data_IF_886122054224
#
_entry.id   IF_886122054224
#
_cell.length_a   1.000
_cell.length_b   1.000
_cell.length_c   1.000
_cell.angle_alpha   90.00
_cell.angle_beta   90.00
_cell.angle_gamma   90.00
#
_symmetry.space_group_name_H-M   'P 1'
#
loop_
_entity.id
_entity.type
_entity.pdbx_description
1 polymer ?
#
# COMPACT_ATOMS: atom_id res chain seq x y z
N UNK A 1 21.30 0.15 6.76
CA UNK A 1 20.68 1.45 6.97
C UNK A 1 21.59 1.95 7.80
N UNK A 2 22.36 2.75 7.71
CA UNK A 2 23.27 3.26 9.31
C UNK A 2 22.96 4.56 9.34
N UNK A 3 22.45 5.14 10.68
CA UNK A 3 22.48 6.43 10.59
C UNK A 3 23.25 6.87 11.75
N UNK A 4 23.65 7.82 11.40
CA UNK A 4 24.84 8.52 12.49
C UNK A 4 24.44 8.74 14.09
N UNK A 5 25.53 8.96 14.80
CA UNK A 5 25.10 9.23 16.48
C UNK A 5 24.18 10.59 16.54
N UNK A 6 23.29 10.57 17.49
CA UNK A 6 23.22 11.81 17.71
C UNK A 6 23.98 13.17 18.46
N UNK A 7 24.00 14.23 18.34
CA UNK A 7 24.77 15.26 18.79
C UNK A 7 24.07 15.20 20.13
N UNK A 8 23.15 14.96 20.75
CA UNK A 8 22.61 15.16 22.16
C UNK A 8 22.44 13.80 23.38
N UNK A 9 23.05 12.95 22.31
CA UNK A 9 23.33 11.64 22.68
C UNK A 9 22.25 10.40 22.59
N UNK A 10 20.77 10.96 21.95
CA UNK A 10 19.91 9.96 22.04
C UNK A 10 20.39 9.05 20.71
N UNK A 11 19.58 7.79 20.35
CA UNK A 11 20.15 6.81 19.68
C UNK A 11 18.71 6.42 19.26
N UNK A 12 18.94 6.43 17.75
CA UNK A 12 17.78 5.40 16.80
C UNK A 12 17.34 4.19 17.30
N UNK A 13 16.41 3.68 16.58
CA UNK A 13 15.93 2.48 16.53
C UNK A 13 16.68 1.42 16.34
N UNK A 14 17.65 1.74 15.42
CA UNK A 14 18.59 0.99 14.59
C UNK A 14 20.19 0.59 15.36
N UNK A 15 20.74 1.78 16.26
CA UNK A 15 21.49 1.71 17.58
C UNK A 15 20.73 0.51 18.60
N UNK A 16 19.66 0.80 19.00
CA UNK A 16 18.71 -0.48 19.72
C UNK A 16 18.37 -1.57 19.31
N UNK A 17 19.40 -1.77 18.21
CA UNK A 17 19.41 -2.90 17.66
C UNK A 17 17.34 -3.69 17.19
N UNK A 18 16.91 -2.48 16.02
CA UNK A 18 15.57 -2.44 15.87
C UNK A 18 15.83 -2.99 14.52
N UNK A 19 15.70 -3.99 13.84
CA UNK A 19 15.64 -4.84 12.77
C UNK A 19 14.27 -5.19 11.88
N UNK A 20 14.34 -4.86 10.22
CA UNK A 20 13.08 -5.48 9.50
C UNK A 20 12.56 -6.82 10.02
N UNK A 21 13.37 -8.14 10.14
CA UNK A 21 13.11 -9.02 10.93
C UNK A 21 12.41 -8.67 12.19
N UNK A 22 12.27 -8.08 13.43
CA UNK A 22 11.43 -7.72 13.62
C UNK A 22 9.86 -7.21 13.52
N UNK A 23 10.12 -6.80 12.98
CA UNK A 23 9.14 -5.37 12.22
C UNK A 23 8.18 -6.68 11.37
N UNK A 24 8.53 -7.64 10.23
CA UNK A 24 7.70 -8.68 9.58
C UNK A 24 7.90 -10.04 11.26
N UNK A 25 8.60 -10.29 12.17
CA UNK A 25 7.73 -11.18 12.97
C UNK A 25 6.39 -10.06 13.78
N UNK A 26 6.42 -9.13 13.54
CA UNK A 26 4.98 -8.69 14.72
C UNK A 26 4.06 -8.95 13.56
N UNK A 27 4.29 -8.13 12.24
CA UNK A 27 3.00 -7.77 11.32
C UNK A 27 2.94 -9.31 10.35
N UNK A 28 4.00 -10.05 9.76
CA UNK A 28 3.81 -11.16 9.22
C UNK A 28 4.27 -10.83 7.96
N UNK A 29 4.91 -9.44 7.71
CA UNK A 29 5.81 -9.14 6.02
C UNK A 29 4.48 -9.20 5.30
N UNK A 30 5.65 -9.61 4.04
CA UNK A 30 4.62 -10.52 2.88
C UNK A 30 3.69 -11.50 3.49
N UNK A 31 4.19 -12.35 4.38
CA UNK A 31 3.38 -13.83 4.42
C UNK A 31 1.96 -13.77 5.36
N UNK A 32 1.82 -12.75 5.40
CA UNK A 32 0.30 -12.94 6.53
C UNK A 32 -0.75 -12.46 5.80
N UNK A 33 -0.51 -12.17 4.60
CA UNK A 33 -1.80 -11.32 3.33
C UNK A 33 -2.96 -12.49 3.39
N UNK A 34 -3.04 -14.07 3.22
CA UNK A 34 -4.38 -14.75 3.59
C UNK A 34 -5.01 -14.56 5.00
N UNK A 35 -4.26 -13.69 6.11
CA UNK A 35 -4.63 -13.68 7.36
C UNK A 35 -5.52 -12.03 7.30
N UNK A 36 -5.43 -11.05 6.15
CA UNK A 36 -5.93 -9.68 6.49
C UNK A 36 -6.70 -10.01 5.30
N UNK A 37 -8.43 -10.05 5.60
CA UNK A 37 -9.48 -10.08 4.72
C UNK A 37 -9.70 -8.06 4.69
N UNK A 38 -9.98 -8.03 3.21
CA UNK A 38 -10.74 -6.85 3.29
C UNK A 38 -9.73 -5.57 3.29
N UNK A 39 -8.37 -5.76 2.44
CA UNK A 39 -7.72 -4.98 2.02
C UNK A 39 -7.33 -4.64 0.40
N UNK A 40 -7.45 -3.56 0.23
CA UNK A 40 -7.21 -3.06 -1.12
C UNK A 40 -5.91 -2.81 -1.40
N UNK A 41 -4.86 -3.38 -1.96
CA UNK A 41 -3.51 -2.75 -2.18
C UNK A 41 -3.39 -2.63 -3.61
N UNK A 42 -2.59 -0.84 -3.78
CA UNK A 42 -3.01 -0.46 -4.81
C UNK A 42 -1.41 0.13 -4.86
N UNK A 43 -0.72 0.45 -6.10
CA UNK A 43 1.04 0.91 -6.63
C UNK A 43 0.61 1.59 -7.55
N UNK A 44 1.46 2.34 -7.81
CA UNK A 44 1.74 2.98 -9.37
C UNK A 44 2.67 2.35 -9.88
N UNK A 45 3.00 2.41 -10.83
CA UNK A 45 3.67 1.03 -12.13
C UNK A 45 5.22 2.02 -11.92
N UNK A 46 5.76 3.23 -11.78
CA UNK A 46 6.60 3.84 -11.51
C UNK A 46 6.78 4.54 -9.73
N UNK A 47 6.31 4.14 -9.23
CA UNK A 47 6.54 4.46 -7.47
C UNK A 47 7.74 3.71 -6.97
N UNK A 48 8.65 4.28 -6.75
CA UNK A 48 10.17 3.85 -6.31
C UNK A 48 10.08 3.22 -4.65
N UNK A 49 8.67 2.89 -3.87
CA UNK A 49 8.46 2.18 -2.74
C UNK A 49 7.54 0.63 -3.76
N UNK A 50 7.45 0.49 -5.05
CA UNK A 50 6.43 -0.89 -5.22
C UNK A 50 7.27 -1.60 -4.91
N UNK A 51 8.73 -1.53 -4.79
CA UNK A 51 9.66 -2.59 -4.58
C UNK A 51 9.48 -3.80 -3.14
N UNK A 52 8.77 -2.88 -2.40
CA UNK A 52 8.57 -2.87 -0.87
C UNK A 52 7.05 -3.56 -0.58
N UNK A 53 6.41 -3.62 -1.54
CA UNK A 53 4.88 -3.90 -1.32
C UNK A 53 4.18 -5.17 -1.54
N UNK A 54 3.26 -5.30 -1.73
CA UNK A 54 2.10 -6.67 -2.00
C UNK A 54 2.47 -6.76 -4.01
N UNK A 55 2.74 -5.59 -4.67
CA UNK A 55 2.93 -5.55 -6.03
C UNK A 55 4.35 -5.76 -6.88
N UNK A 56 5.40 -5.80 -5.21
CA UNK A 56 6.63 -6.54 -5.55
C UNK A 56 6.80 -7.83 -6.46
N UNK A 57 8.02 -7.58 -7.51
CA UNK A 57 8.50 -8.66 -7.90
C UNK A 57 9.19 -9.36 -7.18
N UNK A 58 10.12 -8.88 -6.07
CA UNK A 58 10.91 -9.11 -5.18
C UNK A 58 10.36 -10.34 -4.34
N UNK A 59 9.44 -10.17 -4.10
CA UNK A 59 8.60 -11.12 -3.35
C UNK A 59 8.55 -12.48 -3.42
N UNK A 60 9.25 -13.71 -2.23
CA UNK A 60 9.12 -14.93 -2.56
C UNK A 60 7.64 -15.21 -3.17
N UNK A 61 7.50 -15.86 -4.44
CA UNK A 61 6.33 -16.37 -5.50
C UNK A 61 5.98 -15.10 -6.37
N UNK A 62 6.76 -13.94 -6.20
CA UNK A 62 6.78 -12.37 -7.14
C UNK A 62 4.98 -11.94 -6.78
N UNK A 63 4.84 -10.87 -7.23
CA UNK A 63 3.39 -10.16 -7.04
C UNK A 63 2.37 -10.79 -6.40
N UNK A 64 1.68 -10.27 -5.77
CA UNK A 64 0.14 -10.60 -5.16
C UNK A 64 -0.78 -10.73 -5.77
N UNK A 65 -1.20 -12.08 -5.81
CA UNK A 65 -2.55 -12.39 -7.24
C UNK A 65 -3.42 -11.80 -6.70
N UNK A 66 -4.51 -11.07 -7.57
CA UNK A 66 -5.54 -10.41 -6.75
C UNK A 66 -6.53 -11.20 -6.41
N UNK A 67 -7.28 -11.05 -5.34
CA UNK A 67 -8.27 -12.18 -5.05
C UNK A 67 -9.74 -10.81 -4.38
N UNK A 68 -10.74 -11.61 -4.39
CA UNK A 68 -12.20 -10.92 -3.98
C UNK A 68 -11.49 -9.82 -2.68
N UNK A 69 -11.47 -11.09 -1.63
CA UNK A 69 -10.53 -10.11 -0.30
C UNK A 69 -9.59 -9.19 -0.08
N UNK A 70 -8.58 -10.03 -1.00
CA UNK A 70 -7.00 -8.58 -1.15
C UNK A 70 -6.87 -8.52 -2.91
N UNK A 71 -8.32 -7.47 -3.23
CA UNK A 71 -7.82 -7.02 -4.53
C UNK A 71 -6.52 -5.95 -4.39
N UNK A 72 -5.31 -6.75 -5.73
CA UNK A 72 -4.33 -5.39 -5.77
C UNK A 72 -4.67 -4.84 -7.33
N UNK A 73 -4.08 -3.70 -7.44
CA UNK A 73 -3.92 -3.20 -8.68
C UNK A 73 -2.46 -1.95 -8.76
N UNK A 74 -1.90 -2.14 -9.76
CA UNK A 74 -0.91 -2.00 -10.23
C UNK A 74 -1.48 -0.38 -11.87
N UNK A 75 -1.43 0.21 -10.88
CA UNK A 75 -1.65 1.28 -11.83
C UNK A 75 -0.65 1.76 -13.07
N UNK A 76 -1.07 1.79 -14.00
CA UNK A 76 -0.68 2.03 -15.39
C UNK A 76 0.04 3.59 -15.04
N UNK A 77 1.04 4.22 -15.45
CA UNK A 77 1.62 5.63 -15.52
C UNK A 77 1.19 6.65 -14.33
N UNK A 78 1.31 5.56 -13.06
CA UNK A 78 1.26 6.12 -11.66
C UNK A 78 2.29 6.12 -10.69
N UNK A 79 2.57 7.04 -9.86
CA UNK A 79 3.54 7.09 -8.85
C UNK A 79 3.20 6.93 -7.44
N UNK A 80 3.31 7.34 -6.71
CA UNK A 80 3.47 7.13 -5.48
C UNK A 80 2.15 7.68 -4.59
N UNK A 81 1.04 6.76 -4.49
CA UNK A 81 0.16 7.13 -3.62
C UNK A 81 -0.95 8.10 -4.77
N UNK A 82 -0.48 7.82 -6.25
CA UNK A 82 -1.40 8.80 -6.96
C UNK A 82 -3.07 8.65 -6.58
N UNK A 83 -3.65 7.08 -6.19
CA UNK A 83 -4.63 7.17 -6.12
C UNK A 83 -5.49 7.38 -4.69
N UNK A 84 -4.22 8.28 -4.06
CA UNK A 84 -5.04 9.13 -3.09
C UNK A 84 -5.85 10.66 -3.49
N UNK A 85 -4.98 11.15 -5.00
CA UNK A 85 -5.34 12.31 -5.49
C UNK A 85 -7.01 12.28 -6.08
N UNK A 86 -7.66 13.31 -5.78
CA UNK A 86 -8.71 13.44 -6.44
C UNK A 86 -8.69 14.13 -7.73
N UNK A 87 -9.80 13.91 -8.64
CA UNK A 87 -10.10 15.28 -9.93
C UNK A 87 -9.88 16.34 -9.19
N UNK A 88 -10.23 16.54 -8.18
CA UNK A 88 -11.21 18.17 -7.75
C UNK A 88 -9.26 18.47 -7.03
N UNK A 89 -9.09 17.67 -6.89
CA UNK A 89 -7.52 18.05 -6.12
C UNK A 89 -6.33 18.41 -6.80
N UNK A 90 -6.52 17.36 -8.11
CA UNK A 90 -5.47 17.55 -9.07
C UNK A 90 -5.30 18.89 -10.17
N UNK A 91 -6.90 18.92 -10.11
CA UNK A 91 -7.50 20.45 -11.21
C UNK A 91 -7.50 21.57 -10.35
N UNK A 92 -7.36 21.57 -8.80
CA UNK A 92 -6.90 22.83 -7.83
C UNK A 92 -5.19 23.41 -8.04
N UNK A 93 -4.39 21.74 -8.40
CA UNK A 93 -3.22 22.00 -8.42
C UNK A 93 -2.46 22.15 -9.98
N UNK A 94 -3.68 22.60 -11.06
CA UNK A 94 -3.14 22.84 -12.32
C UNK A 94 -3.08 21.69 -13.18
N UNK A 95 -3.27 20.35 -12.83
CA UNK A 95 -3.04 19.29 -13.20
C UNK A 95 -4.16 18.27 -13.81
N UNK A 96 -4.21 17.80 -14.69
CA UNK A 96 -5.41 16.71 -15.06
C UNK A 96 -4.92 15.06 -14.32
N UNK A 97 -5.76 14.51 -14.24
CA UNK A 97 -5.91 13.67 -13.29
C UNK A 97 -5.12 12.65 -14.35
N UNK A 98 -4.62 11.24 -13.82
CA UNK A 98 -4.16 10.18 -14.76
C UNK A 98 -5.72 9.33 -14.94
N UNK A 99 -6.51 9.16 -15.98
CA UNK A 99 -7.56 8.30 -15.77
C UNK A 99 -7.17 6.92 -15.58
N UNK A 100 -6.20 6.18 -15.41
CA UNK A 100 -6.01 4.52 -14.74
C UNK A 100 -6.59 5.00 -13.56
N UNK A 101 -5.62 5.97 -12.92
CA UNK A 101 -5.96 5.83 -11.41
C UNK A 101 -7.00 6.21 -11.30
N UNK A 102 -8.25 7.18 -11.86
CA UNK A 102 -9.52 6.99 -11.86
C UNK A 102 -10.48 5.69 -11.69
N UNK A 103 -10.10 5.16 -13.08
CA UNK A 103 -10.65 3.62 -12.69
C UNK A 103 -9.92 3.24 -11.51
N UNK A 104 -9.24 2.53 -10.89
CA UNK A 104 -9.25 1.94 -9.98
C UNK A 104 -9.55 2.50 -8.83
N UNK A 105 -9.70 3.71 -8.61
CA UNK A 105 -10.64 4.79 -7.55
C UNK A 105 -12.32 4.79 -7.15
N UNK A 106 -13.10 4.44 -8.62
CA UNK A 106 -14.34 3.47 -9.20
C UNK A 106 -14.23 2.20 -8.24
N UNK A 107 -13.37 1.31 -9.24
CA UNK A 107 -13.34 0.39 -8.73
C UNK A 107 -12.97 -0.46 -6.78
N UNK A 108 -12.20 0.72 -6.34
CA UNK A 108 -11.92 0.04 -5.26
C UNK A 108 -13.05 0.77 -4.45
N UNK A 109 -14.11 1.73 -4.67
CA UNK A 109 -14.92 2.41 -4.30
C UNK A 109 -16.47 1.13 -4.38
N UNK A 110 -16.30 0.79 -5.60
CA UNK A 110 -17.23 -0.33 -5.84
C UNK A 110 -17.07 -1.61 -4.57
N UNK A 111 -15.56 -2.40 -4.28
CA UNK A 111 -15.37 -3.42 -3.85
C UNK A 111 -15.71 -2.72 -2.10
N UNK A 112 -15.34 -1.63 -1.62
CA UNK A 112 -16.16 -0.66 -0.75
C UNK A 112 -17.42 -0.94 -0.80
N UNK A 113 -18.26 -0.76 -1.36
CA UNK A 113 -19.46 -0.92 -1.13
C UNK A 113 -19.99 -2.17 -0.75
N UNK A 114 -19.74 -3.14 -2.05
CA UNK A 114 -19.71 -4.60 -1.38
C UNK A 114 -19.88 -5.01 0.01
N UNK A 115 -18.16 -4.90 0.29
CA UNK A 115 -17.91 -4.95 1.62
C UNK A 115 -18.49 -4.58 2.69
N UNK A 116 -18.98 -3.34 2.80
CA UNK A 116 -20.35 -2.49 3.30
C UNK A 116 -21.46 -3.16 3.67
N UNK A 117 -22.01 -3.40 2.06
CA UNK A 117 -23.27 -3.82 2.00
C UNK A 117 -23.42 -5.67 3.08
N UNK A 118 -22.33 -6.13 2.97
CA UNK A 118 -22.19 -7.80 3.56
C UNK A 118 -21.93 -7.03 5.14
N UNK A 119 -22.40 -6.04 5.87
CA UNK A 119 -21.16 -6.54 7.30
C UNK A 119 -22.87 -6.28 7.90
N UNK A 120 -22.59 -6.67 8.57
CA UNK A 120 -23.69 -6.82 9.54
C UNK A 120 -22.95 -6.21 11.14
N UNK A 121 -23.82 -5.79 11.68
CA UNK A 121 -23.56 -5.08 13.35
C UNK A 121 -23.62 -5.89 14.08
N UNK A 122 -22.48 -6.01 14.74
CA UNK A 122 -22.72 -6.78 16.38
C UNK A 122 -24.30 -6.52 16.90
N UNK A 123 -24.52 -7.77 17.26
CA UNK A 123 -25.68 -6.99 18.25
C UNK A 123 -25.24 -6.74 19.82
#
# INVERSE_FOLDING_TARGET
MHFPTAENGDQYGSAKGKTTEMLNKRTGGWGRVKERRRVIWTNGEFDPWRSTTMSSELRPGGPLQSTEDAPVFLIKNAQHADDAFTEAGMKGAGHTINPEVVKVQEKAVEIMKRWVGKFKAPN
#
